data_IF_432414058452
#
_entry.id   IF_432414058452
#
_cell.length_a   1.000
_cell.length_b   1.000
_cell.length_c   1.000
_cell.angle_alpha   90.00
_cell.angle_beta   90.00
_cell.angle_gamma   90.00
#
_symmetry.space_group_name_H-M   'P 1'
#
loop_
_entity.id
_entity.type
_entity.pdbx_description
1 polymer ?
#
# COMPACT_ATOMS: atom_id res chain seq x y z
N UNK A 1 63.94 70.81 15.01
CA UNK A 1 63.91 71.75 13.90
C UNK A 1 62.37 71.65 13.16
N UNK A 2 61.46 72.72 13.52
CA UNK A 2 60.30 73.34 12.59
C UNK A 2 59.61 71.99 12.23
N UNK A 3 58.28 71.86 12.40
CA UNK A 3 57.20 72.72 12.51
C UNK A 3 56.86 72.95 11.15
N UNK A 4 55.56 71.99 10.63
CA UNK A 4 53.98 72.07 10.59
C UNK A 4 53.19 71.34 9.29
N UNK A 5 52.15 70.60 9.26
CA UNK A 5 50.54 71.15 9.22
C UNK A 5 49.90 70.27 9.34
N UNK A 6 48.81 70.16 9.60
CA UNK A 6 47.31 69.36 9.93
C UNK A 6 47.30 68.97 8.21
N UNK A 7 46.44 68.00 7.50
CA UNK A 7 45.31 68.12 7.50
C UNK A 7 44.78 66.50 7.15
N UNK A 8 43.54 66.24 8.19
CA UNK A 8 42.48 65.03 8.35
C UNK A 8 42.29 64.79 6.78
N UNK A 9 42.13 63.23 6.59
CA UNK A 9 41.80 62.78 5.22
C UNK A 9 40.89 61.80 6.37
N UNK A 10 39.63 61.95 6.83
CA UNK A 10 38.78 60.69 6.88
C UNK A 10 37.65 61.14 5.99
N UNK A 11 37.05 60.28 4.74
CA UNK A 11 36.08 59.83 4.20
C UNK A 11 36.28 58.47 3.76
N UNK A 12 35.22 57.66 4.68
CA UNK A 12 34.29 57.22 4.09
C UNK A 12 34.19 55.69 3.30
N UNK A 13 34.56 54.86 3.56
CA UNK A 13 34.41 53.57 3.40
C UNK A 13 33.01 53.15 3.97
N UNK A 14 31.33 53.32 3.40
CA UNK A 14 30.79 53.21 3.94
C UNK A 14 30.30 52.01 3.75
N UNK A 15 29.66 50.98 4.46
CA UNK A 15 28.86 50.22 4.79
C UNK A 15 28.51 48.97 3.43
N UNK A 16 29.56 47.98 3.55
CA UNK A 16 28.70 46.49 3.08
C UNK A 16 29.11 45.87 4.15
N UNK A 17 28.39 46.06 5.78
CA UNK A 17 28.23 45.42 6.53
C UNK A 17 27.67 43.66 5.87
N UNK A 18 28.09 42.74 5.81
CA UNK A 18 27.92 41.64 5.63
C UNK A 18 27.22 41.13 6.79
N UNK A 19 26.09 41.68 7.37
CA UNK A 19 25.19 40.97 8.30
C UNK A 19 24.83 39.62 8.08
N UNK A 20 25.73 38.36 7.96
CA UNK A 20 25.65 37.28 8.32
C UNK A 20 25.14 36.89 9.37
N UNK A 21 23.96 37.53 9.84
CA UNK A 21 22.46 36.95 10.93
C UNK A 21 23.66 34.90 10.63
N UNK A 22 24.07 35.14 12.38
CA UNK A 22 24.47 33.75 12.36
C UNK A 22 23.03 32.52 12.22
N UNK A 23 23.09 32.08 11.12
CA UNK A 23 21.58 31.15 11.04
C UNK A 23 21.78 30.19 12.25
N UNK A 24 21.06 30.36 13.71
CA UNK A 24 20.77 29.51 14.67
C UNK A 24 21.24 28.44 13.98
N UNK A 25 22.01 27.33 13.98
CA UNK A 25 21.45 26.14 13.66
C UNK A 25 21.55 25.24 14.62
N UNK A 26 20.44 24.12 14.86
CA UNK A 26 20.26 23.31 15.93
C UNK A 26 21.57 23.03 16.26
N UNK A 27 22.04 22.81 17.59
CA UNK A 27 23.10 22.01 17.86
C UNK A 27 22.84 20.17 17.44
N UNK A 28 23.41 19.25 17.57
CA UNK A 28 24.04 18.22 17.44
C UNK A 28 22.58 17.25 18.18
N UNK A 29 23.06 17.51 19.55
CA UNK A 29 21.81 17.01 20.46
C UNK A 29 20.41 16.99 20.37
N UNK A 30 20.19 17.64 19.58
CA UNK A 30 18.37 18.33 19.19
C UNK A 30 18.07 17.27 17.99
N UNK A 31 18.98 17.55 17.13
CA UNK A 31 19.38 16.94 15.93
C UNK A 31 19.11 15.41 15.85
N UNK A 32 19.86 15.31 16.84
CA UNK A 32 19.87 13.55 17.14
C UNK A 32 18.33 13.41 18.40
N UNK A 33 18.27 13.65 18.64
CA UNK A 33 17.13 13.40 19.75
C UNK A 33 15.87 13.49 19.13
N UNK A 34 15.39 14.58 17.35
CA UNK A 34 14.70 14.48 16.89
C UNK A 34 14.36 12.92 16.09
N UNK A 35 15.71 12.56 15.54
CA UNK A 35 15.83 11.49 14.90
C UNK A 35 15.70 10.08 16.05
N UNK A 36 15.68 9.87 16.97
CA UNK A 36 15.82 9.17 18.23
C UNK A 36 14.02 7.71 17.76
N UNK A 37 14.59 6.96 17.60
CA UNK A 37 13.66 5.67 17.55
C UNK A 37 13.87 4.55 18.54
N UNK A 38 12.25 4.66 18.70
CA UNK A 38 12.12 3.36 20.07
C UNK A 38 11.10 2.10 19.09
N UNK A 39 11.34 1.10 19.23
CA UNK A 39 10.69 0.59 18.15
C UNK A 39 8.98 -0.13 19.74
N UNK A 40 8.28 0.21 18.07
CA UNK A 40 6.71 -0.03 18.49
C UNK A 40 5.81 -1.08 17.78
N UNK A 41 5.08 -1.84 18.46
CA UNK A 41 4.45 -2.72 17.96
C UNK A 41 3.04 -3.03 17.34
N UNK A 42 2.53 -2.35 16.03
CA UNK A 42 1.20 -2.04 15.63
C UNK A 42 0.00 -2.87 16.95
N UNK A 43 0.33 -3.67 16.77
CA UNK A 43 -0.57 -5.34 17.99
C UNK A 43 -0.79 -4.34 19.16
N UNK A 44 0.36 -2.96 19.67
CA UNK A 44 -0.02 -2.66 21.32
C UNK A 44 -0.75 -1.79 21.08
N UNK A 45 -1.39 -1.30 19.84
CA UNK A 45 -2.03 -0.17 19.44
C UNK A 45 -3.57 -0.27 18.77
N UNK A 46 -3.89 -1.32 18.85
CA UNK A 46 -5.10 -2.26 17.84
C UNK A 46 -6.45 -2.23 18.68
N UNK A 47 -7.24 -1.86 18.81
CA UNK A 47 -8.65 -2.29 19.55
C UNK A 47 -8.88 -3.70 18.95
N UNK A 48 -9.86 -3.97 19.92
CA UNK A 48 -10.11 -5.56 19.72
C UNK A 48 -11.40 -5.11 18.50
N UNK A 49 -11.67 -6.41 17.85
CA UNK A 49 -12.19 -6.43 16.67
C UNK A 49 -13.56 -7.27 17.36
N UNK A 50 -15.04 -5.90 16.46
CA UNK A 50 -16.28 -6.68 16.70
C UNK A 50 -16.53 -8.05 16.16
N UNK A 51 -16.87 -8.78 16.77
CA UNK A 51 -16.74 -10.05 16.95
C UNK A 51 -17.98 -10.40 15.27
N UNK A 52 -19.45 -10.04 15.46
CA UNK A 52 -20.30 -10.14 14.40
C UNK A 52 -19.42 -9.00 13.39
N UNK A 53 -18.96 -7.75 13.03
CA UNK A 53 -18.50 -7.64 11.46
C UNK A 53 -17.13 -8.71 11.52
N UNK A 54 -16.51 -9.23 12.43
CA UNK A 54 -15.56 -9.97 12.04
C UNK A 54 -15.64 -10.89 11.20
N UNK A 55 -17.39 -11.97 11.45
CA UNK A 55 -17.52 -12.71 10.54
C UNK A 55 -17.61 -12.37 9.13
N UNK A 56 -18.30 -11.32 9.10
CA UNK A 56 -17.91 -10.61 7.29
C UNK A 56 -17.10 -10.36 6.79
N UNK A 57 -16.15 -9.86 7.43
CA UNK A 57 -14.50 -9.20 7.09
C UNK A 57 -13.86 -10.42 6.98
N UNK A 58 -13.59 -11.71 7.92
CA UNK A 58 -13.40 -13.05 7.01
C UNK A 58 -13.79 -13.46 5.72
N UNK A 59 -15.20 -13.59 5.82
CA UNK A 59 -15.65 -14.35 4.81
C UNK A 59 -15.33 -13.51 3.72
N UNK A 60 -15.64 -12.05 3.67
CA UNK A 60 -14.83 -11.30 2.51
C UNK A 60 -13.32 -11.70 2.20
N UNK A 61 -12.50 -11.65 2.93
CA UNK A 61 -10.84 -12.07 2.65
C UNK A 61 -11.30 -13.80 2.31
N UNK A 62 -11.73 -14.57 2.66
CA UNK A 62 -11.62 -16.03 2.01
C UNK A 62 -12.55 -15.43 0.41
N UNK A 63 -13.36 -14.71 -0.06
CA UNK A 63 -13.57 -14.35 -1.22
C UNK A 63 -12.82 -13.64 -2.06
N UNK A 64 -12.37 -13.13 -1.54
CA UNK A 64 -10.81 -11.84 -1.98
C UNK A 64 -9.61 -12.85 -2.40
N UNK A 65 -9.16 -13.53 -1.33
CA UNK A 65 -8.19 -14.71 -1.96
C UNK A 65 -8.82 -15.46 -2.76
N UNK A 66 -9.45 -16.24 -3.04
CA UNK A 66 -9.90 -17.04 -4.27
C UNK A 66 -10.22 -16.27 -5.50
N UNK A 67 -10.99 -14.82 -5.12
CA UNK A 67 -11.23 -14.18 -6.89
C UNK A 67 -9.91 -13.75 -7.40
N UNK A 68 -8.67 -13.62 -6.61
CA UNK A 68 -7.53 -13.14 -7.20
C UNK A 68 -7.35 -13.24 -8.99
N UNK A 69 -7.54 -14.62 -9.03
CA UNK A 69 -7.13 -14.92 -10.42
C UNK A 69 -8.19 -14.53 -11.56
N UNK A 70 -9.18 -14.94 -10.74
CA UNK A 70 -10.69 -14.92 -11.89
C UNK A 70 -11.43 -14.02 -11.84
N UNK A 71 -11.13 -12.46 -10.83
CA UNK A 71 -11.19 -11.22 -11.32
C UNK A 71 -13.11 -11.32 -11.43
N UNK A 72 -13.71 -12.07 -11.05
CA UNK A 72 -15.22 -11.67 -11.26
C UNK A 72 -15.21 -10.55 -10.35
N UNK A 73 -16.69 -9.58 -11.42
CA UNK A 73 -16.97 -8.75 -10.47
C UNK A 73 -18.10 -8.69 -9.43
N UNK A 74 -19.01 -9.97 -9.62
CA UNK A 74 -19.72 -9.84 -9.08
C UNK A 74 -19.42 -10.09 -7.70
N UNK A 75 -18.23 -11.37 -7.16
CA UNK A 75 -17.80 -11.19 -6.50
C UNK A 75 -16.74 -10.36 -5.65
N UNK A 76 -16.51 -9.41 -6.56
CA UNK A 76 -15.85 -8.04 -5.91
C UNK A 76 -16.83 -7.22 -5.30
N UNK A 77 -17.86 -6.79 -5.97
CA UNK A 77 -19.24 -6.15 -5.45
C UNK A 77 -19.76 -6.84 -4.13
N UNK A 78 -19.83 -8.24 -3.59
CA UNK A 78 -19.75 -9.17 -2.77
C UNK A 78 -18.89 -8.74 -1.32
N UNK A 79 -17.42 -8.69 -2.01
CA UNK A 79 -16.50 -8.42 -1.16
C UNK A 79 -16.73 -6.92 -0.24
N UNK A 80 -16.98 -6.15 -1.50
CA UNK A 80 -16.90 -4.59 -1.26
C UNK A 80 -18.45 -4.52 -0.08
N UNK A 81 -19.42 -4.90 -0.44
CA UNK A 81 -20.53 -4.77 0.44
C UNK A 81 -20.45 -5.33 2.43
N UNK A 82 -19.31 -6.55 2.08
CA UNK A 82 -19.34 -6.90 3.46
C UNK A 82 -18.07 -5.95 4.18
N UNK A 83 -17.26 -5.87 3.60
CA UNK A 83 -16.19 -4.51 3.61
C UNK A 83 -16.61 -3.16 4.07
N UNK A 84 -17.65 -2.53 3.63
CA UNK A 84 -18.21 -1.61 4.20
C UNK A 84 -19.00 -1.63 5.26
N UNK A 85 -19.98 -2.68 5.01
CA UNK A 85 -21.33 -2.82 6.62
C UNK A 85 -20.24 -3.23 7.37
N UNK A 86 -18.52 -3.96 7.67
CA UNK A 86 -17.98 -4.16 8.78
C UNK A 86 -17.00 -3.09 8.82
N UNK A 87 -16.81 -2.04 7.90
CA UNK A 87 -16.25 -0.56 8.25
C UNK A 87 -16.74 -0.09 9.21
N UNK A 88 -18.17 0.18 9.03
CA UNK A 88 -19.57 1.02 9.55
C UNK A 88 -19.65 0.48 10.96
N UNK A 89 -19.23 -0.72 11.09
CA UNK A 89 -19.25 -1.53 12.44
C UNK A 89 -17.75 -1.57 13.13
N UNK A 90 -16.83 -0.61 12.74
CA UNK A 90 -15.77 -0.21 13.51
C UNK A 90 -14.67 -1.21 13.43
N UNK A 91 -14.93 -2.26 11.94
CA UNK A 91 -13.96 -3.16 11.80
C UNK A 91 -12.78 -2.73 10.72
N UNK A 92 -11.25 -2.09 11.88
CA UNK A 92 -10.79 -1.64 11.18
C UNK A 92 -9.56 -2.31 9.91
N UNK A 93 -9.52 -3.69 9.94
CA UNK A 93 -9.49 -4.33 8.85
C UNK A 93 -10.15 -4.31 7.39
N UNK A 94 -11.18 -4.11 7.57
CA UNK A 94 -12.50 -4.08 6.71
C UNK A 94 -11.92 -2.98 5.96
N UNK A 95 -11.84 -1.41 6.92
CA UNK A 95 -11.60 -0.24 6.62
C UNK A 95 -10.39 0.11 5.61
N UNK A 96 -9.46 -0.42 6.38
CA UNK A 96 -8.27 -0.55 5.52
C UNK A 96 -8.32 -1.52 4.08
N UNK A 97 -9.12 -2.58 4.03
CA UNK A 97 -9.43 -3.80 3.01
C UNK A 97 -9.53 -2.85 1.89
N UNK A 98 -10.71 -2.36 2.12
CA UNK A 98 -12.01 -1.11 1.23
C UNK A 98 -11.24 0.00 0.68
N UNK A 99 -10.07 0.87 1.59
CA UNK A 99 -9.11 1.57 0.92
C UNK A 99 -8.38 0.90 0.03
N UNK A 100 -7.46 -0.24 0.18
CA UNK A 100 -6.77 -0.63 -0.44
C UNK A 100 -6.79 -0.85 -1.55
N UNK A 101 -8.14 -1.73 -1.81
CA UNK A 101 -9.18 -2.50 -2.73
C UNK A 101 -9.21 -0.81 -3.94
N UNK A 102 -10.10 -0.30 -3.12
CA UNK A 102 -10.40 1.16 -4.37
C UNK A 102 -9.04 2.00 -4.81
N UNK A 103 -7.30 1.97 -4.25
CA UNK A 103 -6.27 2.27 -4.71
C UNK A 103 -5.91 1.28 -5.52
N UNK A 104 -6.36 -0.05 -5.44
CA UNK A 104 -5.96 -0.92 -6.86
C UNK A 104 -6.79 -1.09 -7.56
N UNK A 105 -8.01 -0.43 -7.64
CA UNK A 105 -9.46 0.10 -8.47
C UNK A 105 -9.92 -1.15 -8.76
N UNK A 106 -9.90 -1.82 -7.76
CA UNK A 106 -10.85 -3.35 -8.10
C UNK A 106 -12.23 -3.61 -7.08
N UNK A 107 -12.44 -2.39 -5.51
CA UNK A 107 -13.43 -1.62 -5.20
C UNK A 107 -13.95 -0.19 -5.29
N UNK A 108 -14.94 0.04 -5.73
CA UNK A 108 -15.32 0.87 -5.82
C UNK A 108 -15.99 2.16 -4.23
N UNK A 109 -15.92 3.18 -4.58
CA UNK A 109 -16.31 4.62 -4.07
C UNK A 109 -15.32 5.78 -4.05
N UNK A 110 -15.82 6.55 -3.57
CA UNK A 110 -15.59 8.11 -3.36
C UNK A 110 -14.04 8.62 -3.31
N UNK A 111 -13.21 9.50 -3.44
CA UNK A 111 -12.45 10.18 -2.79
C UNK A 111 -12.50 10.50 -1.45
N UNK A 112 -13.93 10.86 -1.14
CA UNK A 112 -13.85 11.47 0.23
C UNK A 112 -14.33 10.56 1.05
N UNK A 113 -14.76 8.84 1.07
CA UNK A 113 -14.94 7.60 1.34
C UNK A 113 -13.38 7.49 2.06
N UNK A 114 -12.54 7.24 1.40
CA UNK A 114 -11.32 7.05 1.53
C UNK A 114 -10.46 8.32 2.85
N UNK A 115 -10.85 9.45 2.40
CA UNK A 115 -10.69 10.38 3.59
C UNK A 115 -10.85 10.31 5.09
N UNK A 116 -12.26 9.80 4.61
CA UNK A 116 -13.07 9.91 6.09
C UNK A 116 -12.74 8.83 6.80
N UNK A 117 -12.49 7.27 6.46
CA UNK A 117 -11.93 6.05 7.01
C UNK A 117 -10.74 6.49 7.37
N UNK A 118 -9.45 7.34 6.47
CA UNK A 118 -8.50 7.06 7.34
C UNK A 118 -8.39 8.22 8.43
N UNK A 119 -9.42 9.00 8.63
CA UNK A 119 -9.27 10.09 9.71
C UNK A 119 -10.23 9.22 10.43
N UNK A 120 -11.13 8.35 10.41
CA UNK A 120 -11.73 7.88 11.16
C UNK A 120 -10.51 6.81 12.59
N UNK A 121 -9.63 5.87 11.44
CA UNK A 121 -8.55 5.18 11.96
C UNK A 121 -7.71 5.66 12.66
N UNK A 122 -7.60 7.34 12.48
CA UNK A 122 -6.82 8.13 12.95
C UNK A 122 -7.39 8.74 14.32
N UNK A 123 -8.42 8.81 14.46
CA UNK A 123 -9.07 9.45 15.44
C UNK A 123 -9.21 8.07 16.29
N UNK A 124 -9.09 6.93 16.37
CA UNK A 124 -9.25 6.01 17.17
C UNK A 124 -8.10 4.70 17.43
N UNK A 125 -6.89 6.08 17.10
CA UNK A 125 -5.44 5.57 17.36
C UNK A 125 -4.97 4.35 16.65
N UNK A 126 -5.71 4.20 15.47
CA UNK A 126 -5.25 2.74 14.82
C UNK A 126 -3.81 3.57 13.74
N UNK A 127 -2.71 2.85 13.42
CA UNK A 127 -1.68 3.51 12.84
C UNK A 127 -1.54 3.43 11.95
N UNK A 128 -2.45 2.54 10.77
CA UNK A 128 -2.69 2.23 9.44
C UNK A 128 -3.30 3.55 8.89
N UNK A 129 -4.17 3.92 9.86
CA UNK A 129 -4.77 5.38 9.52
C UNK A 129 -3.99 6.70 9.03
N UNK A 130 -3.05 6.67 10.23
CA UNK A 130 -1.91 7.66 9.46
C UNK A 130 -0.61 7.52 8.49
N UNK A 131 -0.81 6.37 8.38
CA UNK A 131 0.06 5.97 7.44
C UNK A 131 -0.80 5.96 5.79
N UNK A 132 -1.95 5.76 5.87
CA UNK A 132 -3.07 5.72 4.68
C UNK A 132 -2.96 7.14 4.13
N UNK A 133 -3.06 8.21 5.19
CA UNK A 133 -3.29 9.61 5.37
C UNK A 133 -1.76 9.95 4.49
N UNK A 134 -0.80 9.73 5.27
CA UNK A 134 0.04 10.19 4.26
C UNK A 134 0.29 9.64 2.79
N UNK A 135 -0.05 8.93 2.85
CA UNK A 135 -0.08 7.81 1.26
C UNK A 135 -1.28 8.99 -0.08
N UNK A 136 -1.68 9.51 0.65
CA UNK A 136 -2.99 10.22 0.35
C UNK A 136 -2.77 11.45 -0.13
N UNK A 137 -1.91 12.03 1.26
CA UNK A 137 -1.47 13.22 1.38
C UNK A 137 0.06 13.41 0.20
N UNK A 138 0.76 12.41 -0.05
CA UNK A 138 2.36 12.04 -0.85
C UNK A 138 1.41 11.69 -2.29
N UNK A 139 0.45 11.19 -2.70
CA UNK A 139 -0.15 11.31 -3.86
C UNK A 139 -1.41 12.12 -4.21
N UNK A 140 -1.34 13.32 -3.62
CA UNK A 140 -2.68 14.28 -3.78
C UNK A 140 -3.72 13.59 -4.14
N UNK A 141 -4.14 12.47 -3.59
CA UNK A 141 -5.23 11.43 -3.63
C UNK A 141 -6.86 11.66 -2.63
N UNK A 142 -7.32 11.23 -2.94
CA UNK A 142 -8.78 10.73 -2.07
C UNK A 142 -9.13 12.30 -2.03
N UNK A 143 -9.16 13.48 -2.38
CA UNK A 143 -9.49 14.74 -2.98
C UNK A 143 -8.44 15.62 -1.74
N UNK A 144 -7.38 15.19 -1.53
CA UNK A 144 -6.20 15.89 -0.82
C UNK A 144 -4.98 16.50 -1.58
N UNK A 145 -4.79 17.41 -1.04
CA UNK A 145 -3.92 17.90 -2.07
C UNK A 145 -2.47 17.41 -1.72
N UNK A 146 -1.34 17.33 -2.81
CA UNK A 146 0.04 16.86 -2.69
C UNK A 146 0.54 17.91 -1.54
N UNK A 147 1.30 17.04 -0.68
CA UNK A 147 1.97 17.71 0.47
C UNK A 147 3.11 16.56 0.78
N UNK A 148 3.96 16.66 0.23
CA UNK A 148 5.23 15.63 0.76
C UNK A 148 5.95 16.06 1.87
N UNK A 149 5.92 16.82 2.28
CA UNK A 149 6.70 17.53 4.00
C UNK A 149 5.80 16.95 5.57
N UNK A 150 4.23 17.44 5.15
CA UNK A 150 3.41 16.82 6.04
C UNK A 150 2.99 15.14 5.70
N UNK A 151 3.10 14.84 4.65
CA UNK A 151 3.41 13.30 4.45
C UNK A 151 4.67 12.48 5.18
N UNK A 152 5.37 13.20 5.19
CA UNK A 152 6.46 12.29 6.13
C UNK A 152 6.30 12.44 7.54
N UNK A 153 5.60 13.86 7.77
CA UNK A 153 5.06 13.84 9.17
C UNK A 153 3.98 12.62 9.67
N UNK A 154 3.43 12.14 8.85
CA UNK A 154 2.21 11.45 8.93
C UNK A 154 2.64 10.03 9.09
N UNK A 155 4.00 9.72 7.85
CA UNK A 155 4.12 8.33 8.10
C UNK A 155 5.54 7.96 9.78
N UNK A 156 5.95 9.63 9.79
CA UNK A 156 6.78 9.31 10.95
C UNK A 156 5.90 9.03 12.24
N UNK A 157 4.60 9.55 12.84
CA UNK A 157 3.85 9.41 13.60
C UNK A 157 3.18 7.78 13.38
N UNK A 158 3.04 7.25 12.19
CA UNK A 158 2.37 5.89 11.66
C UNK A 158 3.61 4.85 12.17
N UNK A 159 4.86 4.91 11.86
CA UNK A 159 6.36 4.61 12.55
C UNK A 159 6.17 4.28 13.99
N UNK A 160 5.96 5.62 14.71
CA UNK A 160 6.06 5.91 15.98
C UNK A 160 4.95 4.78 16.82
N UNK A 161 3.59 4.48 16.36
CA UNK A 161 2.77 4.12 16.63
C UNK A 161 2.78 2.81 16.05
N UNK A 162 3.82 2.10 15.81
CA UNK A 162 4.20 0.87 15.36
C UNK A 162 3.84 -0.04 13.88
N UNK A 163 3.42 0.99 13.01
CA UNK A 163 3.25 0.62 11.62
C UNK A 163 3.96 0.05 11.01
N UNK A 164 4.41 -1.07 10.57
CA UNK A 164 5.67 -1.84 9.55
C UNK A 164 6.13 -0.60 8.55
N UNK A 165 4.98 -0.94 7.57
CA UNK A 165 5.19 0.19 6.20
C UNK A 165 5.42 1.38 6.47
N UNK A 166 5.06 2.10 7.52
CA UNK A 166 5.31 3.16 8.36
C UNK A 166 6.93 3.19 8.64
N UNK A 167 7.62 2.12 9.60
CA UNK A 167 8.88 1.86 9.66
C UNK A 167 9.98 1.85 8.36
N UNK A 168 9.27 0.40 7.82
CA UNK A 168 10.01 0.31 6.55
C UNK A 168 10.26 2.00 5.71
N UNK A 169 9.15 2.54 5.37
CA UNK A 169 9.23 3.52 4.60
C UNK A 169 10.28 4.83 5.30
N UNK A 170 10.16 5.33 6.72
CA UNK A 170 11.07 6.48 7.08
C UNK A 170 12.27 5.32 7.25
N UNK A 171 12.57 4.53 7.64
CA UNK A 171 13.80 3.82 7.81
C UNK A 171 14.73 3.81 6.35
N UNK A 172 13.48 3.97 5.16
CA UNK A 172 14.32 3.94 3.94
C UNK A 172 15.32 5.33 3.63
N UNK A 173 14.27 6.11 3.92
CA UNK A 173 14.78 7.94 4.02
C UNK A 173 15.89 7.60 5.19
N UNK A 174 16.29 7.08 6.04
CA UNK A 174 17.25 7.42 7.07
C UNK A 174 18.59 6.72 6.21
N UNK A 175 18.26 5.22 6.00
CA UNK A 175 19.41 4.64 5.28
C UNK A 175 20.51 5.32 4.57
N UNK A 176 20.70 6.01 3.82
CA UNK A 176 21.90 6.72 3.26
C UNK A 176 22.58 7.06 4.45
N UNK A 177 24.14 6.67 4.32
CA UNK A 177 25.38 6.31 5.09
C UNK A 177 25.63 8.05 5.57
N UNK A 178 25.15 9.24 5.01
CA UNK A 178 25.37 10.27 5.42
C UNK A 178 23.93 11.08 6.22
N UNK A 179 22.83 10.56 6.54
CA UNK A 179 21.60 10.69 6.83
C UNK A 179 21.64 9.84 8.84
N UNK A 180 21.14 8.56 8.43
CA UNK A 180 20.52 8.19 10.10
C UNK A 180 20.75 6.60 9.78
N UNK A 181 22.04 5.68 9.37
CA UNK A 181 21.91 3.71 8.67
C UNK A 181 21.58 3.01 10.34
N UNK A 182 21.84 3.75 11.05
CA UNK A 182 22.02 3.09 12.85
C UNK A 182 20.50 3.07 13.08
N UNK A 183 19.64 4.69 12.68
CA UNK A 183 18.09 4.42 13.07
C UNK A 183 17.16 3.63 12.22
N UNK A 184 17.85 3.46 10.52
CA UNK A 184 17.07 2.66 9.93
C UNK A 184 17.37 1.22 10.14
N UNK A 185 18.15 0.95 10.38
CA UNK A 185 18.41 -0.37 11.08
C UNK A 185 17.49 -0.99 12.20
N UNK A 186 17.29 -0.33 13.06
CA UNK A 186 16.53 -0.26 14.24
C UNK A 186 14.87 -0.37 13.85
N UNK A 187 14.44 0.61 12.75
CA UNK A 187 12.69 0.65 12.31
C UNK A 187 12.79 -0.10 11.07
N UNK A 188 13.86 -0.93 10.36
CA UNK A 188 13.35 -2.16 9.62
C UNK A 188 13.51 -3.63 10.48
N UNK A 189 14.04 -3.17 11.53
CA UNK A 189 13.92 -4.60 12.29
C UNK A 189 13.10 -4.70 13.13
N UNK A 190 12.48 -3.51 13.20
CA UNK A 190 10.87 -3.34 14.60
C UNK A 190 9.95 -3.80 13.22
N UNK A 191 10.05 -3.50 11.99
CA UNK A 191 8.88 -3.52 10.74
C UNK A 191 9.00 -5.44 10.40
N UNK A 192 10.75 -5.61 10.48
CA UNK A 192 10.54 -7.42 10.24
C UNK A 192 10.37 -8.37 10.84
N UNK A 193 10.64 -7.73 12.33
CA UNK A 193 9.80 -8.64 13.71
C UNK A 193 8.00 -8.62 13.76
N UNK A 194 7.59 -7.59 12.60
CA UNK A 194 6.13 -7.49 12.80
C UNK A 194 5.68 -8.08 11.33
N UNK A 195 6.54 -8.98 10.74
CA UNK A 195 6.46 -9.72 9.81
C UNK A 195 6.45 -8.72 8.12
N UNK A 196 6.96 -7.86 8.33
CA UNK A 196 7.22 -6.44 6.90
C UNK A 196 8.40 -7.33 6.02
N UNK A 197 8.06 -8.09 5.10
CA UNK A 197 9.09 -9.03 4.50
C UNK A 197 10.13 -7.86 3.36
N UNK A 198 9.49 -6.57 3.04
CA UNK A 198 10.49 -5.92 2.51
C UNK A 198 11.76 -5.29 3.61
N UNK A 199 11.31 -5.02 4.32
CA UNK A 199 12.68 -4.00 5.53
C UNK A 199 13.01 -5.61 5.74
N UNK A 200 12.45 -6.82 6.07
CA UNK A 200 13.54 -7.71 6.30
C UNK A 200 14.47 -8.21 5.24
N UNK A 201 14.25 -8.16 4.22
CA UNK A 201 15.27 -7.93 3.05
C UNK A 201 16.45 -7.04 2.80
N UNK A 202 15.60 -5.38 2.89
CA UNK A 202 16.53 -4.42 3.13
C UNK A 202 17.50 -4.35 4.07
N UNK A 203 16.98 -4.84 5.29
CA UNK A 203 17.83 -4.83 6.68
C UNK A 203 18.55 -6.18 6.28
N UNK A 204 18.15 -7.25 5.85
CA UNK A 204 19.36 -8.60 5.41
C UNK A 204 20.37 -7.82 4.81
N UNK A 205 19.81 -7.49 3.45
CA UNK A 205 21.10 -7.15 2.87
C UNK A 205 22.26 -5.94 3.12
N UNK A 206 21.48 -4.92 4.02
CA UNK A 206 22.76 -3.77 4.76
C UNK A 206 23.28 -4.41 5.26
N UNK A 207 23.05 -5.45 6.45
CA UNK A 207 23.34 -5.84 7.44
C UNK A 207 24.98 -7.27 6.62
N UNK A 208 24.71 -7.57 5.61
CA UNK A 208 25.30 -8.42 4.91
C UNK A 208 26.22 -7.71 4.13
N UNK A 209 25.93 -6.04 3.71
CA UNK A 209 27.46 -5.25 3.49
C UNK A 209 28.07 -4.88 4.16
N UNK A 210 27.69 -5.08 5.27
CA UNK A 210 28.25 -4.56 6.80
C UNK A 210 29.37 -5.67 7.39
N UNK A 211 28.97 -7.05 6.54
CA UNK A 211 29.46 -8.26 7.17
C UNK A 211 29.32 -8.61 8.49
N UNK A 212 27.78 -8.65 8.76
CA UNK A 212 27.13 -8.49 9.87
C UNK A 212 26.27 -9.78 9.34
N UNK A 213 27.46 -10.79 9.44
CA UNK A 213 26.39 -12.06 8.79
C UNK A 213 25.34 -12.70 9.54
N UNK A 214 25.81 -12.81 10.99
CA UNK A 214 24.99 -14.20 12.08
C UNK A 214 23.59 -13.21 11.96
N UNK A 215 23.63 -11.72 11.85
CA UNK A 215 22.58 -10.68 12.07
C UNK A 215 21.51 -11.29 10.69
N UNK A 216 22.39 -11.01 9.46
CA UNK A 216 21.74 -11.30 8.42
C UNK A 216 20.63 -12.42 8.43
N UNK A 217 21.44 -13.04 8.49
CA UNK A 217 20.78 -14.78 8.38
C UNK A 217 19.54 -14.73 9.25
N UNK A 218 19.54 -13.71 10.54
CA UNK A 218 18.23 -14.01 11.37
C UNK A 218 17.05 -13.20 10.61
N UNK A 219 17.31 -12.24 10.21
CA UNK A 219 16.91 -11.03 9.20
C UNK A 219 15.89 -11.80 8.11
N UNK A 220 17.19 -12.49 7.32
CA UNK A 220 16.49 -13.12 5.98
C UNK A 220 15.50 -14.38 6.54
N UNK A 221 15.75 -15.25 7.59
CA UNK A 221 14.56 -15.74 8.04
C UNK A 221 13.08 -15.18 8.45
N UNK A 222 13.43 -13.95 9.05
CA UNK A 222 12.22 -13.00 9.21
C UNK A 222 11.52 -12.98 7.75
N UNK A 223 12.30 -12.68 7.10
CA UNK A 223 11.55 -12.28 5.48
C UNK A 223 11.19 -13.51 5.06
N UNK A 224 11.96 -14.76 5.30
CA UNK A 224 10.87 -16.07 4.64
C UNK A 224 10.04 -16.41 5.26
N UNK A 225 9.33 -16.05 6.75
CA UNK A 225 8.48 -16.31 7.58
C UNK A 225 6.98 -15.12 6.86
N UNK A 226 8.11 -14.12 7.18
CA UNK A 226 7.17 -13.22 6.09
C UNK A 226 6.69 -13.04 4.80
N UNK A 227 7.06 -14.38 4.42
CA UNK A 227 6.89 -14.29 2.46
C UNK A 227 7.05 -13.66 1.96
N UNK A 228 8.29 -12.92 2.03
CA UNK A 228 8.97 -12.97 1.34
C UNK A 228 9.44 -13.48 -0.16
N UNK A 229 9.14 -13.50 -1.09
CA UNK A 229 9.84 -14.42 -1.71
C UNK A 229 11.38 -14.54 -2.54
N UNK A 230 12.02 -13.36 -2.26
CA UNK A 230 13.50 -12.95 -2.13
C UNK A 230 14.40 -13.78 -1.15
N UNK A 231 14.07 -13.81 0.25
CA UNK A 231 14.43 -13.89 1.36
C UNK A 231 14.95 -15.60 1.56
N UNK A 232 13.93 -16.48 1.06
CA UNK A 232 14.91 -17.68 0.71
C UNK A 232 16.15 -17.82 0.03
N UNK A 233 15.91 -17.42 -1.36
CA UNK A 233 16.96 -17.06 -2.44
C UNK A 233 18.69 -16.86 -1.29
N UNK A 234 18.61 -15.88 -0.42
CA UNK A 234 19.58 -15.75 0.48
C UNK A 234 20.11 -16.53 1.09
N UNK A 235 19.44 -17.43 1.57
CA UNK A 235 19.81 -18.47 2.57
C UNK A 235 20.07 -19.80 1.89
N UNK A 236 19.40 -19.98 1.08
CA UNK A 236 19.83 -20.69 -0.07
C UNK A 236 21.28 -20.92 -0.80
N UNK A 237 21.63 -19.56 -1.06
CA UNK A 237 22.83 -19.40 -1.43
C UNK A 237 23.98 -19.30 -0.80
N UNK A 238 23.70 -18.37 0.50
CA UNK A 238 24.28 -18.68 1.95
C UNK A 238 25.02 -20.21 2.36
N UNK A 239 23.87 -21.18 2.27
CA UNK A 239 24.35 -22.25 3.04
C UNK A 239 24.53 -23.08 1.92
N UNK A 240 24.98 -22.52 0.62
CA UNK A 240 25.72 -23.50 -0.11
C UNK A 240 27.49 -23.25 0.20
N UNK A 241 27.83 -22.24 1.02
CA UNK A 241 29.07 -21.87 1.02
C UNK A 241 29.69 -21.23 0.31
N UNK A 242 29.48 -20.48 -0.20
CA UNK A 242 30.71 -19.59 -1.41
C UNK A 242 31.56 -19.12 -0.78
N UNK A 243 32.46 -19.01 -1.92
CA UNK A 243 33.73 -18.38 -1.22
C UNK A 243 33.32 -16.62 -1.23
N UNK A 244 34.12 -16.47 0.16
CA UNK A 244 34.01 -14.98 0.24
C UNK A 244 34.12 -13.80 -0.73
N UNK A 245 35.24 -14.38 -1.70
CA UNK A 245 34.72 -13.20 -3.31
C UNK A 245 33.33 -13.47 -3.96
N UNK A 246 32.17 -13.89 -3.53
CA UNK A 246 31.06 -14.02 -4.16
C UNK A 246 29.98 -13.11 -3.29
N UNK A 247 30.14 -12.07 -3.13
CA UNK A 247 29.61 -10.82 -1.91
C UNK A 247 27.97 -10.98 -2.14
N UNK A 248 27.28 -11.41 -2.85
CA UNK A 248 25.68 -11.63 -3.63
C UNK A 248 25.43 -12.89 -2.56
N UNK A 249 26.16 -13.97 -2.50
CA UNK A 249 25.87 -15.30 -1.67
C UNK A 249 26.27 -15.40 -0.38
N UNK A 250 27.27 -15.10 0.10
CA UNK A 250 28.12 -14.98 0.89
C UNK A 250 27.51 -14.40 2.45
N UNK A 251 27.61 -15.42 2.89
CA UNK A 251 27.06 -15.14 4.55
C UNK A 251 27.97 -15.81 5.94
N UNK A 252 28.95 -16.49 5.48
CA UNK A 252 29.79 -17.28 6.18
C UNK A 252 29.09 -18.10 7.34
N UNK A 253 28.65 -18.94 6.24
CA UNK A 253 27.41 -20.41 6.75
C UNK A 253 28.43 -21.56 6.74
N UNK A 254 28.50 -22.73 7.38
CA UNK A 254 29.16 -23.72 6.84
C UNK A 254 28.52 -24.16 6.02
N UNK A 255 28.44 -25.47 4.90
CA UNK A 255 27.84 -25.81 3.86
C UNK A 255 27.09 -26.68 4.58
N UNK A 256 25.68 -26.58 4.27
CA UNK A 256 24.58 -27.58 4.53
C UNK A 256 23.48 -27.50 3.04
N UNK A 257 24.15 -28.61 3.02
CA UNK A 257 23.33 -28.68 1.28
C UNK A 257 21.60 -29.13 1.17
N UNK A 258 21.10 -29.72 2.79
CA UNK A 258 19.91 -30.15 2.37
C UNK A 258 18.99 -28.44 3.01
N UNK A 259 19.57 -27.61 3.51
CA UNK A 259 18.93 -26.52 4.26
C UNK A 259 18.98 -25.63 3.51
N UNK A 260 19.77 -25.87 2.02
CA UNK A 260 19.76 -24.71 0.78
C UNK A 260 18.50 -25.65 -0.18
N UNK A 261 18.36 -26.92 -0.08
CA UNK A 261 17.02 -27.67 -1.04
C UNK A 261 15.87 -27.23 0.01
N UNK A 262 15.34 -26.79 1.22
CA UNK A 262 14.32 -26.58 1.39
C UNK A 262 14.08 -25.32 1.50
N UNK A 263 14.97 -24.13 1.63
CA UNK A 263 15.08 -22.68 1.36
C UNK A 263 14.86 -22.83 -0.40
N UNK A 264 15.42 -23.16 -1.28
CA UNK A 264 15.10 -23.46 -2.26
C UNK A 264 13.05 -24.11 -3.00
N UNK A 265 12.86 -24.78 -2.04
CA UNK A 265 11.68 -25.42 -1.95
C UNK A 265 10.62 -24.04 -1.44
N UNK A 266 11.00 -23.48 0.04
CA UNK A 266 10.26 -22.69 0.01
C UNK A 266 9.94 -21.53 -1.11
N UNK A 267 10.88 -20.62 -1.51
CA UNK A 267 10.92 -20.04 -2.78
C UNK A 267 10.29 -20.21 -3.58
N UNK A 268 10.23 -21.40 -4.22
CA UNK A 268 9.23 -22.19 -5.19
C UNK A 268 7.81 -21.74 -4.70
N UNK A 269 7.74 -22.02 -3.95
CA UNK A 269 6.24 -22.16 -3.28
C UNK A 269 5.39 -20.74 -3.14
N UNK A 270 6.51 -19.98 -2.42
CA UNK A 270 6.13 -18.50 -2.17
C UNK A 270 5.98 -17.87 -3.41
N UNK A 271 6.69 -17.91 -4.85
CA UNK A 271 7.06 -17.05 -6.44
C UNK A 271 5.37 -17.72 -6.88
N UNK A 272 5.36 -19.24 -6.52
CA UNK A 272 4.20 -19.75 -7.75
C UNK A 272 3.06 -19.31 -6.70
N UNK A 273 2.45 -18.94 -5.51
CA UNK A 273 1.09 -18.31 -4.95
C UNK A 273 1.70 -17.00 -4.35
N UNK A 274 2.37 -16.16 -5.03
CA UNK A 274 3.01 -14.58 -5.09
C UNK A 274 1.62 -13.76 -4.93
N UNK A 275 0.82 -14.51 -5.86
CA UNK A 275 -0.85 -13.13 -5.67
C UNK A 275 -1.79 -13.58 -4.40
N UNK A 276 -1.85 -14.90 -3.73
CA UNK A 276 -2.04 -15.28 -2.25
C UNK A 276 -1.47 -14.47 -1.25
N UNK A 277 0.04 -14.01 -1.38
CA UNK A 277 0.14 -13.43 -0.51
C UNK A 277 0.47 -14.73 1.00
N UNK A 278 1.25 -15.94 0.56
CA UNK A 278 1.97 -16.57 1.03
C UNK A 278 2.69 -16.24 2.54
N UNK A 279 2.16 -17.46 3.51
CA UNK A 279 2.71 -17.10 4.79
C UNK A 279 3.80 -17.92 5.15
N UNK A 280 5.15 -18.19 6.20
CA UNK A 280 5.58 -19.46 6.31
C UNK A 280 6.21 -19.38 8.29
N UNK A 281 4.84 -19.22 9.18
CA UNK A 281 5.35 -18.79 10.54
C UNK A 281 5.60 -20.54 11.07
N UNK A 282 5.21 -21.61 10.06
CA UNK A 282 6.10 -22.76 10.79
C UNK A 282 7.59 -22.88 10.62
N UNK A 283 8.50 -22.21 10.10
CA UNK A 283 9.50 -22.14 9.03
C UNK A 283 10.27 -23.06 10.25
N UNK A 284 10.59 -22.34 11.34
CA UNK A 284 11.32 -23.65 12.30
C UNK A 284 10.77 -25.29 12.21
N UNK A 285 9.84 -25.23 11.75
CA UNK A 285 9.16 -26.78 12.05
C UNK A 285 10.02 -27.17 10.21
N UNK A 286 10.02 -26.53 9.24
CA UNK A 286 10.54 -27.09 8.07
C UNK A 286 12.55 -26.59 8.09
N UNK A 287 13.15 -25.66 8.36
CA UNK A 287 14.09 -24.90 8.73
C UNK A 287 14.66 -24.37 9.70
N UNK A 288 14.68 -24.33 10.73
CA UNK A 288 15.69 -23.95 12.07
C UNK A 288 17.00 -23.67 11.55
N UNK A 289 17.27 -22.27 12.05
CA UNK A 289 18.70 -21.96 11.63
C UNK A 289 20.02 -22.78 12.99
N UNK A 290 20.84 -23.12 12.35
CA UNK A 290 21.77 -23.82 13.06
C UNK A 290 22.07 -22.76 14.15
N UNK A 291 22.10 -23.21 15.38
CA UNK A 291 23.14 -25.15 15.52
C UNK A 291 22.04 -25.92 15.68
N UNK A 292 20.83 -25.83 15.56
CA UNK A 292 19.78 -26.66 15.48
C UNK A 292 19.62 -27.71 14.46
N UNK A 293 19.47 -28.92 14.60
CA UNK A 293 19.34 -30.03 13.91
C UNK A 293 18.17 -29.94 13.10
N UNK A 294 17.86 -30.12 11.58
CA UNK A 294 17.03 -30.37 10.85
C UNK A 294 15.99 -31.16 11.43
N UNK A 295 14.24 -31.22 10.93
CA UNK A 295 13.57 -31.79 12.11
C UNK A 295 13.17 -33.11 10.64
N UNK A 296 12.26 -33.91 10.93
CA UNK A 296 11.65 -34.58 9.21
C UNK A 296 10.88 -33.99 8.97
N UNK A 297 10.87 -33.83 7.75
CA UNK A 297 9.86 -32.73 6.70
C UNK A 297 9.67 -33.24 5.47
N UNK A 298 8.03 -33.42 5.50
CA UNK A 298 7.73 -34.54 4.30
C UNK A 298 7.49 -34.15 2.84
N UNK A 299 8.47 -32.73 2.44
CA UNK A 299 8.31 -31.85 1.40
C UNK A 299 7.00 -30.65 1.25
N UNK A 300 5.70 -30.69 2.32
CA UNK A 300 5.22 -29.78 2.11
C UNK A 300 4.79 -29.00 3.18
N UNK A 301 4.38 -27.80 2.39
CA UNK A 301 4.02 -26.38 3.60
C UNK A 301 2.55 -26.51 3.90
N UNK A 302 2.32 -25.81 5.16
CA UNK A 302 0.98 -25.74 6.00
C UNK A 302 0.40 -24.91 5.35
N UNK A 303 0.31 -23.36 4.46
CA UNK A 303 0.38 -22.75 4.15
C UNK A 303 -0.77 -23.17 2.86
N UNK A 304 0.19 -24.17 2.19
CA UNK A 304 0.07 -24.57 0.48
C UNK A 304 -1.61 -25.92 0.98
N UNK A 305 -1.15 -26.65 2.06
CA UNK A 305 -2.32 -27.60 2.39
C UNK A 305 -3.66 -26.57 2.76
N UNK A 306 -3.36 -25.83 3.57
CA UNK A 306 -4.51 -24.83 3.46
C UNK A 306 -5.62 -23.89 2.50
N UNK A 307 -4.67 -23.46 1.65
CA UNK A 307 -5.02 -22.74 0.37
C UNK A 307 -5.60 -23.77 -0.11
N UNK A 308 -5.13 -25.29 -0.26
CA UNK A 308 -6.18 -26.32 -1.31
C UNK A 308 -6.97 -26.63 -0.57
N UNK A 309 -7.36 -27.01 0.42
CA UNK A 309 -8.19 -27.05 1.42
C UNK A 309 -9.70 -26.44 0.93
N UNK A 310 -9.29 -24.96 0.87
CA UNK A 310 -10.32 -24.17 0.52
C UNK A 310 -11.73 -23.98 1.61
N UNK A 311 -11.20 -24.51 3.00
CA UNK A 311 -11.89 -24.54 3.85
C UNK A 311 -12.33 -22.91 3.93
N UNK A 312 -13.83 -22.65 4.11
CA UNK A 312 -14.82 -21.61 3.78
C UNK A 312 -14.62 -21.26 5.49
N UNK A 313 -14.42 -20.09 5.83
CA UNK A 313 -14.94 -19.43 7.28
C UNK A 313 -16.55 -19.13 7.05
N UNK A 314 -17.55 -19.45 8.30
CA UNK A 314 -18.60 -19.07 8.68
C UNK A 314 -19.35 -17.83 7.70
N UNK A 315 -19.96 -18.51 6.67
CA UNK A 315 -21.14 -17.18 6.24
C UNK A 315 -21.50 -16.57 6.71
N UNK A 316 -22.01 -15.25 6.70
CA UNK A 316 -22.46 -14.04 7.29
C UNK A 316 -23.84 -14.74 6.55
N UNK A 317 -25.22 -14.67 7.85
CA UNK A 317 -26.20 -14.62 7.25
C UNK A 317 -27.23 -13.38 7.42
N UNK A 318 -28.30 -13.61 6.06
CA UNK A 318 -28.44 -12.51 5.32
C UNK A 318 -29.40 -11.51 6.47
N UNK A 319 -29.78 -12.78 8.00
CA UNK A 319 -30.20 -11.53 8.88
C UNK A 319 -28.97 -10.82 9.62
N UNK A 320 -27.92 -10.97 9.42
CA UNK A 320 -26.61 -10.96 10.15
C UNK A 320 -26.68 -9.30 9.49
N UNK A 321 -26.56 -9.37 8.56
CA UNK A 321 -26.01 -8.77 7.22
C UNK A 321 -27.33 -7.04 7.88
N UNK A 322 -28.03 -7.39 7.42
CA UNK A 322 -29.65 -7.10 7.77
C UNK A 322 -29.52 -6.23 8.89
N UNK A 323 -29.04 -6.56 9.69
CA UNK A 323 -29.11 -6.17 11.51
C UNK A 323 -27.76 -5.23 11.40
N UNK A 324 -26.78 -5.57 10.99
CA UNK A 324 -25.56 -4.67 11.25
C UNK A 324 -25.89 -3.40 9.87
N UNK A 325 -26.18 -3.99 9.25
CA UNK A 325 -26.50 -2.42 7.75
C UNK A 325 -27.60 -1.80 8.52
N UNK A 326 -28.67 -2.06 9.01
CA UNK A 326 -29.64 -1.07 9.36
C UNK A 326 -29.14 -0.49 10.71
N UNK A 327 -28.07 -0.90 11.47
CA UNK A 327 -27.55 -0.42 12.65
C UNK A 327 -26.73 1.05 12.32
N UNK A 328 -26.32 0.58 11.17
CA UNK A 328 -25.82 1.99 10.02
C UNK A 328 -26.27 2.79 9.02
N UNK A 329 -27.48 2.62 9.30
CA UNK A 329 -28.46 3.27 8.06
C UNK A 329 -27.65 2.87 6.68
N UNK A 330 -27.39 1.75 6.76
CA UNK A 330 -26.87 0.91 5.09
C UNK A 330 -27.87 0.35 4.50
N UNK A 331 -27.59 0.06 3.24
CA UNK A 331 -28.49 -0.84 2.18
C UNK A 331 -28.10 -1.96 2.58
N UNK A 332 -28.56 -3.41 3.09
CA UNK A 332 -28.17 -4.17 2.63
C UNK A 332 -27.44 -4.90 1.72
N UNK A 333 -27.66 -4.87 0.61
CA UNK A 333 -27.53 -5.31 -0.39
C UNK A 333 -26.43 -4.65 -1.09
N UNK A 334 -25.96 -3.59 -0.66
CA UNK A 334 -24.52 -2.90 -1.45
C UNK A 334 -23.85 -2.77 -0.42
N UNK A 335 -24.35 -2.69 1.31
CA UNK A 335 -23.29 -1.49 1.82
C UNK A 335 -23.16 -0.15 1.87
N UNK A 336 -23.85 0.69 0.96
CA UNK A 336 -24.00 2.01 0.77
C UNK A 336 -24.99 2.78 1.50
N UNK A 337 -24.39 3.88 1.82
CA UNK A 337 -25.44 4.67 3.20
C UNK A 337 -26.49 5.33 2.48
N UNK A 338 -28.07 4.60 3.30
CA UNK A 338 -28.78 5.03 2.55
C UNK A 338 -29.41 6.07 1.70
N UNK A 339 -28.68 7.19 2.76
CA UNK A 339 -28.50 9.07 2.96
C UNK A 339 -27.91 9.18 0.93
N UNK A 340 -26.80 8.02 1.03
CA UNK A 340 -26.17 8.78 -0.46
C UNK A 340 -27.01 8.08 -1.86
N UNK A 341 -27.53 7.24 -1.28
CA UNK A 341 -28.79 6.36 -2.53
C UNK A 341 -30.28 6.73 -2.72
N UNK A 342 -30.46 8.42 -1.46
CA UNK A 342 -31.67 8.73 -2.07
C UNK A 342 -31.46 10.29 -2.24
N UNK A 343 -29.71 10.35 -2.23
CA UNK A 343 -29.36 11.67 -3.02
C UNK A 343 -29.21 11.47 -4.17
N UNK A 344 -28.65 10.35 -4.80
CA UNK A 344 -28.93 9.88 -6.23
C UNK A 344 -30.35 9.54 -6.63
N UNK A 345 -31.09 9.47 -6.12
CA UNK A 345 -32.23 9.18 -6.50
C UNK A 345 -33.00 11.00 -7.00
N UNK A 346 -32.72 11.62 -6.35
CA UNK A 346 -32.97 13.30 -6.29
C UNK A 346 -32.45 13.95 -7.07
N UNK A 347 -31.14 13.73 -6.97
CA UNK A 347 -30.41 14.34 -8.65
C UNK A 347 -30.95 14.53 -9.79
N UNK A 348 -30.70 15.69 -10.40
CA UNK A 348 -31.90 15.93 -11.24
C UNK A 348 -30.70 14.99 -12.28
N UNK A 349 -32.11 14.21 -12.83
CA UNK A 349 -31.34 13.34 -14.29
C UNK A 349 -31.23 14.63 -15.36
N UNK A 350 -30.44 14.75 -16.41
CA UNK A 350 -30.30 14.93 -17.18
C UNK A 350 -31.05 14.96 -18.18
N UNK A 351 -31.98 15.92 -18.92
CA UNK A 351 -32.98 15.80 -18.85
C UNK A 351 -33.13 14.84 -19.99
N UNK A 352 -34.30 13.87 -19.45
CA UNK A 352 -34.76 12.21 -20.33
C UNK A 352 -35.86 12.90 -20.86
N UNK A 353 -36.33 13.00 -22.68
CA UNK A 353 -37.36 12.95 -23.01
C UNK A 353 -37.93 11.86 -22.68
N UNK A 354 -38.88 11.87 -22.21
CA UNK A 354 -40.28 10.65 -21.93
C UNK A 354 -40.10 9.57 -23.20
N UNK A 355 -39.46 8.77 -23.31
CA UNK A 355 -40.99 7.65 -23.36
C UNK A 355 -40.42 6.46 -22.94
N UNK A 356 -40.38 5.16 -22.74
CA UNK A 356 -40.40 3.62 -22.20
C UNK A 356 -39.22 3.07 -22.84
N UNK A 357 -38.76 2.30 -22.18
CA UNK A 357 -36.98 1.36 -22.80
C UNK A 357 -36.94 0.92 -24.33
N UNK A 358 -36.32 1.49 -25.04
CA UNK A 358 -36.00 0.93 -26.49
C UNK A 358 -34.84 1.03 -26.31
N UNK A 359 -34.11 -0.24 -26.06
CA UNK A 359 -32.81 -0.84 -25.92
C UNK A 359 -31.97 0.35 -26.53
N UNK A 360 -30.90 1.13 -26.15
CA UNK A 360 -29.83 2.10 -26.92
C UNK A 360 -29.32 0.86 -28.22
N UNK A 361 -29.40 1.36 -29.72
CA UNK A 361 -28.76 0.32 -30.68
C UNK A 361 -27.24 0.32 -29.99
N UNK A 362 -27.25 -1.04 -30.51
CA UNK A 362 -25.47 -1.21 -30.85
C UNK A 362 -24.82 0.01 -31.33
N UNK A 363 -23.71 1.08 -31.66
CA UNK A 363 -23.16 1.88 -31.95
C UNK A 363 -23.87 3.08 -31.37
N UNK A 364 -24.28 3.24 -30.20
CA UNK A 364 -24.68 3.98 -29.74
C UNK A 364 -23.20 4.79 -28.69
N UNK A 365 -23.43 6.09 -29.23
CA UNK A 365 -22.30 7.27 -28.27
C UNK A 365 -22.55 7.57 -26.95
N UNK A 366 -21.66 7.42 -26.15
CA UNK A 366 -21.59 8.12 -24.94
C UNK A 366 -20.10 8.76 -24.46
N UNK A 367 -20.19 10.04 -23.90
CA UNK A 367 -19.17 10.46 -23.36
C UNK A 367 -18.75 10.26 -22.27
N UNK A 368 -17.36 10.06 -21.68
CA UNK A 368 -16.57 10.51 -20.42
C UNK A 368 -17.41 11.29 -19.51
N UNK A 369 -17.79 10.62 -18.13
CA UNK A 369 -18.85 11.23 -17.39
C UNK A 369 -20.07 11.73 -17.45
N UNK A 370 -20.79 10.81 -18.48
CA UNK A 370 -21.74 10.54 -18.40
C UNK A 370 -22.56 9.36 -17.68
N UNK A 371 -23.42 9.20 -17.66
CA UNK A 371 -24.33 8.28 -17.16
C UNK A 371 -24.13 6.61 -18.02
N UNK A 372 -23.77 6.04 -18.05
CA UNK A 372 -24.04 4.80 -19.07
C UNK A 372 -25.39 4.45 -19.32
N UNK A 373 -26.10 4.48 -20.83
CA UNK A 373 -27.31 4.55 -20.83
C UNK A 373 -28.03 3.02 -20.83
N UNK A 374 -26.44 2.11 -21.30
CA UNK A 374 -27.81 0.64 -21.37
C UNK A 374 -26.16 -0.07 -21.15
N UNK A 375 -26.50 -1.55 -20.32
CA UNK A 375 -25.02 -2.14 -19.88
C UNK A 375 -24.67 -2.95 -21.15
N UNK A 376 -23.23 -2.91 -20.94
CA UNK A 376 -23.08 -3.78 -22.40
C UNK A 376 -21.18 -3.36 -22.28
N UNK A 377 -20.46 -4.19 -23.43
CA UNK A 377 -19.41 -3.66 -23.87
C UNK A 377 -19.34 -2.52 -24.60
N UNK A 378 -18.43 -1.40 -24.00
CA UNK A 378 -18.43 -0.07 -24.02
C UNK A 378 -16.87 -0.06 -25.12
N UNK A 379 -16.82 0.60 -26.38
CA UNK A 379 -15.21 0.79 -27.00
C UNK A 379 -14.69 2.14 -27.05
N UNK A 380 -13.66 2.54 -26.60
CA UNK A 380 -13.59 4.09 -27.23
C UNK A 380 -11.97 4.00 -27.88
N UNK A 381 -11.70 4.65 -28.84
CA UNK A 381 -10.91 5.02 -30.11
C UNK A 381 -9.77 6.37 -29.43
N UNK A 382 -9.01 5.94 -29.01
CA UNK A 382 -7.77 7.23 -28.56
C UNK A 382 -6.75 7.27 -29.64
N UNK A 383 -6.15 8.31 -30.38
CA UNK A 383 -4.78 8.02 -30.95
C UNK A 383 -4.47 6.42 -31.47
N UNK A 384 -5.54 5.94 -32.26
CA UNK A 384 -5.34 4.75 -32.81
C UNK A 384 -5.10 3.25 -31.97
N UNK A 385 -5.17 3.76 -30.58
CA UNK A 385 -5.30 2.02 -29.65
C UNK A 385 -6.98 2.56 -29.22
N UNK A 386 -7.07 0.97 -29.08
CA UNK A 386 -8.62 0.66 -28.61
C UNK A 386 -8.78 0.66 -27.24
N UNK A 387 -9.77 1.37 -26.55
CA UNK A 387 -10.05 0.84 -24.92
C UNK A 387 -11.38 0.08 -25.15
N UNK A 388 -11.58 -0.35 -23.94
CA UNK A 388 -13.11 -1.14 -23.38
C UNK A 388 -13.08 -1.45 -22.42
N UNK A 389 -14.67 -1.06 -21.83
CA UNK A 389 -15.22 -1.40 -20.78
C UNK A 389 -16.55 -1.98 -20.63
N UNK A 390 -16.28 -2.77 -19.65
CA UNK A 390 -18.19 -4.05 -19.08
C UNK A 390 -18.74 -2.55 -18.47
N UNK A 391 -19.82 -1.85 -18.82
CA UNK A 391 -20.19 -0.69 -17.71
C UNK A 391 -21.35 -1.26 -17.59
N UNK A 392 -22.60 -1.06 -16.61
CA UNK A 392 -23.86 -1.36 -16.10
C UNK A 392 -24.38 -0.12 -16.33
N UNK A 393 -25.50 -0.29 -16.44
CA UNK A 393 -26.32 1.25 -16.82
C UNK A 393 -26.58 1.64 -15.45
N UNK A 394 -26.07 3.23 -15.59
CA UNK A 394 -25.95 3.97 -14.70
C UNK A 394 -24.93 4.35 -14.77
N UNK A 395 -23.86 3.55 -14.78
CA UNK A 395 -22.55 3.94 -14.19
C UNK A 395 -21.71 5.17 -15.04
N UNK A 396 -20.75 5.88 -14.45
CA UNK A 396 -20.19 6.82 -15.32
C UNK A 396 -19.26 6.15 -16.11
N UNK A 397 -19.24 6.80 -17.60
CA UNK A 397 -18.54 6.48 -18.45
C UNK A 397 -16.73 7.05 -18.39
N UNK A 398 -15.87 5.65 -18.34
CA UNK A 398 -15.14 6.24 -17.58
C UNK A 398 -13.83 6.73 -18.49
N UNK A 399 -12.86 7.85 -17.85
CA UNK A 399 -12.09 8.52 -18.04
C UNK A 399 -10.51 7.64 -18.76
N UNK A 400 -10.10 7.69 -19.87
CA UNK A 400 -8.74 6.77 -19.97
C UNK A 400 -7.41 7.75 -19.72
N UNK A 401 -6.41 6.98 -18.78
CA UNK A 401 -5.29 7.76 -18.38
C UNK A 401 -4.55 8.05 -19.86
N UNK A 402 -4.08 9.18 -19.68
CA UNK A 402 -2.84 9.64 -20.75
C UNK A 402 -1.85 9.87 -20.29
N UNK A 403 -0.89 9.84 -20.79
CA UNK A 403 0.87 10.11 -20.44
C UNK A 403 1.10 11.13 -21.41
N UNK A 404 0.91 12.36 -21.56
CA UNK A 404 1.29 13.44 -22.07
C UNK A 404 2.73 13.60 -22.16
N UNK A 405 3.78 14.42 -22.89
CA UNK A 405 5.05 14.76 -22.44
C UNK A 405 5.14 16.03 -22.34
N UNK A 406 5.43 16.68 -21.72
CA UNK A 406 5.74 18.29 -20.70
C UNK A 406 6.56 18.59 -22.22
N UNK A 407 5.93 19.66 -22.26
CA UNK A 407 6.57 20.82 -23.46
C UNK A 407 8.13 21.45 -22.69
N UNK A 408 8.20 21.35 -21.27
CA UNK A 408 9.47 21.40 -20.84
C UNK A 408 10.06 20.43 -20.45
N UNK A 409 11.59 20.47 -21.31
CA UNK A 409 12.83 19.16 -21.71
C UNK A 409 13.10 18.89 -20.30
N UNK A 410 13.42 19.99 -19.29
CA UNK A 410 14.23 19.74 -17.94
C UNK A 410 12.77 19.18 -17.01
N UNK A 411 11.77 19.71 -16.98
CA UNK A 411 10.44 18.83 -16.45
C UNK A 411 10.34 17.49 -16.78
N UNK A 412 10.39 17.28 -18.06
CA UNK A 412 10.17 16.06 -18.75
C UNK A 412 10.83 15.16 -17.90
N UNK A 413 12.45 15.39 -17.72
CA UNK A 413 13.13 14.91 -17.02
C UNK A 413 13.36 14.76 -15.97
N UNK A 414 13.41 15.24 -15.30
CA UNK A 414 12.77 15.34 -13.75
C UNK A 414 11.40 14.81 -12.72
N UNK A 415 10.42 15.07 -14.23
CA UNK A 415 9.32 14.58 -13.46
C UNK A 415 8.57 13.45 -14.17
N UNK A 416 9.21 13.11 -15.49
CA UNK A 416 8.08 11.98 -16.50
C UNK A 416 7.61 12.98 -17.29
N UNK A 417 6.28 12.18 -17.99
CA UNK A 417 5.17 12.76 -18.32
C UNK A 417 4.38 13.32 -17.67
N UNK A 418 3.36 14.16 -18.00
CA UNK A 418 2.44 14.48 -17.12
C UNK A 418 1.20 13.37 -17.09
N UNK A 419 0.61 13.19 -16.23
CA UNK A 419 -0.81 12.32 -16.37
C UNK A 419 -2.15 13.03 -16.14
N UNK A 420 -2.60 12.76 -16.97
CA UNK A 420 -3.80 13.65 -17.11
C UNK A 420 -5.05 12.56 -17.53
N UNK A 421 -6.42 12.45 -17.14
CA UNK A 421 -7.88 12.15 -17.06
C UNK A 421 -8.28 12.67 -18.36
N UNK A 422 -8.24 12.09 -19.36
CA UNK A 422 -8.81 12.52 -21.07
C UNK A 422 -10.42 12.00 -20.91
N UNK A 423 -11.37 12.57 -21.94
CA UNK A 423 -12.35 12.61 -21.86
C UNK A 423 -12.35 12.17 -23.36
N UNK A 424 -13.25 11.13 -23.25
CA UNK A 424 -13.54 10.34 -24.86
C UNK A 424 -14.82 9.94 -25.33
N UNK A 425 -14.92 9.56 -26.53
CA UNK A 425 -16.27 8.85 -26.63
C UNK A 425 -16.68 7.56 -27.12
N UNK A 426 -17.49 7.24 -26.16
CA UNK A 426 -17.51 5.07 -26.19
C UNK A 426 -18.73 4.89 -27.20
N UNK A 427 -18.14 4.32 -27.85
CA UNK A 427 -19.43 2.87 -28.75
C UNK A 427 -19.72 1.67 -28.39
N UNK A 428 -21.40 1.59 -27.57
CA UNK A 428 -21.90 0.35 -27.16
C UNK A 428 -21.93 -0.85 -28.39
N UNK A 429 -20.96 -1.56 -28.31
CA UNK A 429 -20.60 -2.92 -29.06
C UNK A 429 -21.45 -4.37 -28.73
N UNK A 430 -21.43 -4.39 -27.40
CA UNK A 430 -22.40 -5.19 -27.27
C UNK A 430 -23.26 -5.41 -25.67
N UNK A 431 -24.36 -5.91 -25.72
CA UNK A 431 -25.35 -6.00 -24.18
C UNK A 431 -24.52 -6.71 -23.62
N UNK A 432 -24.65 -6.34 -22.16
CA UNK A 432 -24.23 -7.10 -20.91
C UNK A 432 -25.02 -9.12 -20.99
N UNK A 433 -25.77 -9.24 -21.37
CA UNK A 433 -26.47 -9.94 -21.57
C UNK A 433 -26.19 -10.96 -23.04
N UNK A 434 -25.82 -10.78 -23.65
CA UNK A 434 -26.03 -10.89 -25.51
C UNK A 434 -24.16 -11.72 -25.21
#
# INVERSE_FOLDING_TARGET
>A
MLTRLLLICTFALTACGNDFKERKLDNLDDIKAKLAFTCAYEKDHLPALPAEADILFKYARFLEKYNTQKQDEGVFAEIERLYRIATANGHYKASINLQNGMMRRYLHGSSTEMADWAEELIKTNIPAGYFLMGLYIKNGSAGIKKDPELALRYFRKAADLGNPDAQDYIGKKLAPIDIAPDVARQMRQCAAEQGHGGAAIDLGVDLQGDELFPEAVKVFQLGVMAGNELAPSYLAGGFKAPPPDDPLNYLALEKDDERSKRYEAIGKMLTAYYFANPKVPDLDQIVPLPPAKLPKWDGTFQWLKEYQAKVAPEKPSDELIAKLAKAKGLDPASGMPLAQLKKAEVAPAPIATTTTPDRVSLGTLCRTGQLCPEAGLWLGYFEGQKYSHLLSKGQLMPSIPASIPRSNKLAQWLKGPEKMELAMEWQLEKYADA
#
